data_IF_672384865277
#
_entry.id   IF_672384865277
#
_cell.length_a   1.000
_cell.length_b   1.000
_cell.length_c   1.000
_cell.angle_alpha   90.00
_cell.angle_beta   90.00
_cell.angle_gamma   90.00
#
_symmetry.space_group_name_H-M   'P 1'
#
loop_
_entity.id
_entity.type
_entity.pdbx_description
1 polymer ?
#
# COMPACT_ATOMS: atom_id res chain seq x y z
N UNK A 1 -21.45 20.51 38.37
CA UNK A 1 -22.54 20.94 37.28
C UNK A 1 -21.92 21.64 35.73
N UNK A 2 -21.16 22.80 36.65
CA UNK A 2 -20.28 23.61 35.82
C UNK A 2 -18.91 22.88 34.89
N UNK A 3 -18.39 22.55 35.72
CA UNK A 3 -17.00 21.34 35.82
C UNK A 3 -17.61 20.23 35.12
N UNK A 4 -18.67 19.73 34.89
CA UNK A 4 -19.20 18.61 34.04
C UNK A 4 -19.36 19.08 32.71
N UNK A 5 -19.66 19.76 32.49
CA UNK A 5 -20.95 20.41 31.13
C UNK A 5 -19.53 20.75 30.91
N UNK A 6 -18.35 21.69 31.20
CA UNK A 6 -16.93 22.09 30.36
C UNK A 6 -16.18 20.62 29.96
N UNK A 7 -16.26 19.59 31.06
CA UNK A 7 -15.57 18.65 30.47
C UNK A 7 -16.09 17.77 29.16
N UNK A 8 -17.51 17.62 29.31
CA UNK A 8 -18.47 17.30 28.26
C UNK A 8 -17.90 17.73 27.22
N UNK A 9 -18.14 19.31 27.22
CA UNK A 9 -18.18 19.61 25.74
C UNK A 9 -16.49 19.58 25.18
N UNK A 10 -15.65 19.89 25.78
CA UNK A 10 -14.32 19.36 25.49
C UNK A 10 -14.36 17.87 24.99
N UNK A 11 -14.45 17.09 25.61
CA UNK A 11 -14.74 15.53 25.37
C UNK A 11 -15.10 15.84 23.57
N UNK A 12 -16.61 16.19 23.55
CA UNK A 12 -17.47 16.39 22.21
C UNK A 12 -16.68 17.52 21.00
N UNK A 13 -15.97 18.43 21.51
CA UNK A 13 -15.00 19.42 20.78
C UNK A 13 -13.65 18.37 20.22
N UNK A 14 -13.37 17.34 21.05
CA UNK A 14 -11.92 16.59 20.87
C UNK A 14 -12.31 15.04 19.80
N UNK A 15 -13.74 14.76 20.28
CA UNK A 15 -14.19 13.64 18.85
C UNK A 15 -14.42 14.35 17.28
N UNK A 16 -14.73 15.52 17.96
CA UNK A 16 -15.54 16.00 16.46
C UNK A 16 -14.22 17.01 15.66
N UNK A 17 -12.87 17.35 16.49
CA UNK A 17 -11.59 17.31 15.85
C UNK A 17 -10.69 15.94 15.60
N UNK A 18 -11.15 14.64 15.85
CA UNK A 18 -10.59 13.63 15.76
C UNK A 18 -11.02 13.38 14.74
N UNK A 19 -12.18 13.19 14.32
CA UNK A 19 -13.79 12.87 13.15
C UNK A 19 -13.24 13.74 11.84
N UNK A 20 -13.13 14.93 12.08
CA UNK A 20 -12.56 15.80 10.93
C UNK A 20 -11.40 15.42 10.59
N UNK A 21 -10.24 15.27 11.60
CA UNK A 21 -9.11 14.53 10.60
C UNK A 21 -9.26 13.56 10.08
N UNK A 22 -10.05 12.31 10.62
CA UNK A 22 -10.04 11.28 10.09
C UNK A 22 -10.65 10.96 8.62
N UNK A 23 -12.08 11.95 8.04
CA UNK A 23 -13.07 12.38 7.51
C UNK A 23 -11.87 13.45 6.16
N UNK A 24 -11.62 14.03 6.32
CA UNK A 24 -11.16 15.68 5.57
C UNK A 24 -9.78 15.00 5.32
N UNK A 25 -8.59 14.66 6.39
CA UNK A 25 -7.31 14.10 5.71
C UNK A 25 -7.31 13.19 4.78
N UNK A 26 -6.61 14.07 3.52
CA UNK A 26 -6.29 13.30 2.39
C UNK A 26 -5.73 11.69 2.71
N UNK A 27 -4.46 11.97 3.73
CA UNK A 27 -3.94 10.62 3.81
C UNK A 27 -5.07 9.37 4.36
N UNK A 28 -5.82 9.61 4.60
CA UNK A 28 -6.79 8.87 5.20
C UNK A 28 -7.32 7.52 3.46
N UNK A 29 -6.99 8.19 2.36
CA UNK A 29 -7.66 8.17 1.16
C UNK A 29 -9.62 7.78 0.98
N UNK A 30 -9.90 6.87 0.29
CA UNK A 30 -11.75 7.04 -0.20
C UNK A 30 -11.76 4.91 0.24
N UNK A 31 -13.02 5.07 -0.22
CA UNK A 31 -13.89 4.22 0.46
C UNK A 31 -14.75 3.70 -0.63
N UNK A 32 -13.96 2.69 -1.22
CA UNK A 32 -14.56 2.42 -2.80
C UNK A 32 -16.22 1.85 -2.65
N UNK A 33 -16.51 1.12 -1.57
CA UNK A 33 -17.15 -0.15 -1.16
C UNK A 33 -18.78 0.82 -0.71
N UNK A 34 -18.34 2.13 -0.59
CA UNK A 34 -19.21 3.08 -0.25
C UNK A 34 -20.59 3.45 -1.64
N UNK A 35 -19.45 3.38 -2.66
CA UNK A 35 -20.14 3.75 -4.11
C UNK A 35 -20.67 2.14 -4.64
N UNK A 36 -21.98 2.06 -4.92
CA UNK A 36 -22.76 1.02 -4.73
C UNK A 36 -22.33 0.93 -6.38
N UNK A 37 -22.25 2.10 -7.32
CA UNK A 37 -22.28 1.18 -9.05
C UNK A 37 -20.53 1.05 -9.53
N UNK A 38 -19.64 0.73 -7.74
CA UNK A 38 -18.50 0.05 -8.33
C UNK A 38 -18.11 -1.08 -8.80
N UNK A 39 -17.54 -1.36 -9.33
CA UNK A 39 -17.04 -3.27 -9.93
C UNK A 39 -17.01 -3.84 -8.69
N UNK A 40 -16.21 -3.32 -7.82
CA UNK A 40 -16.14 -4.40 -6.35
C UNK A 40 -17.36 -4.98 -6.34
N UNK A 41 -18.49 -4.29 -6.14
CA UNK A 41 -19.98 -5.13 -5.93
C UNK A 41 -20.34 -6.09 -6.26
N UNK A 42 -19.87 -6.57 -7.87
CA UNK A 42 -19.55 -7.37 -8.81
C UNK A 42 -18.81 -8.39 -8.67
N UNK A 43 -18.14 -8.17 -7.65
CA UNK A 43 -17.02 -9.66 -7.24
C UNK A 43 -17.71 -10.59 -6.31
N UNK A 44 -17.11 -11.77 -6.84
CA UNK A 44 -17.71 -13.21 -6.49
C UNK A 44 -17.31 -13.14 -4.80
N UNK A 45 -16.10 -12.26 -4.88
CA UNK A 45 -15.51 -12.71 -3.35
C UNK A 45 -15.47 -11.22 -2.52
N UNK A 46 -16.43 -10.06 -3.22
CA UNK A 46 -16.66 -8.88 -2.29
C UNK A 46 -17.94 -9.30 -1.80
N UNK A 47 -17.95 -10.07 -0.08
CA UNK A 47 -19.07 -10.23 0.24
C UNK A 47 -19.43 -8.98 1.79
N UNK A 48 -20.57 -8.66 1.98
CA UNK A 48 -21.27 -8.24 3.39
C UNK A 48 -19.51 -7.00 3.24
N UNK A 49 -19.36 -6.12 2.48
CA UNK A 49 -18.58 -4.78 2.63
C UNK A 49 -17.18 -4.90 3.01
N UNK A 50 -16.64 -6.50 2.26
CA UNK A 50 -14.99 -7.15 2.55
C UNK A 50 -15.39 -8.22 1.26
N UNK A 51 -13.90 -8.39 1.12
CA UNK A 51 -13.24 -9.74 0.22
C UNK A 51 -13.26 -10.64 1.30
N UNK A 52 -14.01 -11.85 0.94
CA UNK A 52 -13.47 -12.86 2.08
C UNK A 52 -12.42 -14.20 1.08
N UNK A 53 -11.44 -14.32 1.46
CA UNK A 53 -10.55 -15.43 1.27
C UNK A 53 -11.70 -16.65 1.67
N UNK A 54 -11.35 -17.28 0.97
CA UNK A 54 -11.53 -18.82 0.77
C UNK A 54 -11.28 -19.55 2.14
N UNK A 55 -10.37 -19.69 2.49
CA UNK A 55 -10.06 -20.36 4.12
C UNK A 55 -10.38 -19.30 5.37
N UNK A 56 -10.75 -20.53 5.93
CA UNK A 56 -11.36 -19.55 7.33
C UNK A 56 -9.69 -18.75 7.96
N UNK A 57 -9.66 -17.72 8.51
CA UNK A 57 -8.65 -16.88 8.98
C UNK A 57 -9.13 -16.06 10.39
N UNK A 58 -8.15 -16.68 11.52
CA UNK A 58 -8.69 -16.17 12.57
C UNK A 58 -8.30 -14.71 12.77
N UNK A 59 -9.65 -13.82 13.05
CA UNK A 59 -9.64 -12.32 13.25
C UNK A 59 -9.09 -12.28 14.79
N UNK A 60 -8.43 -10.86 14.82
CA UNK A 60 -8.99 -10.35 16.22
C UNK A 60 -10.45 -9.42 16.51
N UNK A 61 -10.98 -10.24 17.04
CA UNK A 61 -12.73 -10.14 17.25
C UNK A 61 -12.72 -9.67 18.69
N UNK A 62 -12.25 -10.00 19.34
CA UNK A 62 -12.57 -10.41 20.62
C UNK A 62 -12.03 -9.08 21.57
N UNK A 63 -12.37 -8.73 22.65
CA UNK A 63 -11.56 -7.28 23.60
C UNK A 63 -10.42 -7.91 24.25
N UNK A 64 -10.59 -9.00 24.17
CA UNK A 64 -9.21 -10.21 25.08
C UNK A 64 -8.02 -9.98 23.92
N UNK A 65 -8.41 -10.15 22.77
CA UNK A 65 -7.71 -10.17 22.00
C UNK A 65 -6.87 -9.14 21.14
N UNK A 66 -7.66 -7.64 21.25
CA UNK A 66 -7.30 -6.65 21.62
C UNK A 66 -6.72 -5.99 22.97
N UNK A 67 -7.10 -6.65 23.72
CA UNK A 67 -5.77 -6.53 24.95
C UNK A 67 -4.21 -7.34 25.20
N UNK A 68 -4.88 -8.06 24.55
CA UNK A 68 -3.43 -8.93 24.37
C UNK A 68 -2.51 -7.99 22.92
N UNK A 69 -3.26 -7.93 21.97
CA UNK A 69 -2.61 -7.26 21.14
C UNK A 69 -1.49 -5.94 21.82
N UNK A 70 -2.48 -5.58 22.46
CA UNK A 70 -1.60 -4.32 23.38
C UNK A 70 -0.97 -4.07 23.94
N UNK A 71 -0.76 -5.44 24.82
CA UNK A 71 -0.05 -5.85 25.80
C UNK A 71 1.15 -6.44 25.06
N UNK A 72 1.31 -7.12 23.79
CA UNK A 72 2.67 -7.41 23.21
C UNK A 72 2.94 -6.21 22.19
N UNK A 73 2.40 -5.51 21.54
CA UNK A 73 2.91 -4.29 21.34
C UNK A 73 3.98 -3.50 22.62
N UNK A 74 3.53 -3.28 24.03
CA UNK A 74 4.06 -2.85 24.64
C UNK A 74 5.46 -3.80 25.25
N UNK A 75 5.48 -5.12 25.10
CA UNK A 75 6.43 -5.68 25.50
C UNK A 75 7.91 -5.95 24.17
N UNK A 76 8.79 -5.09 25.09
CA UNK A 76 10.12 -5.15 24.40
C UNK A 76 10.25 -6.42 24.03
N UNK A 77 10.57 -6.63 22.16
CA UNK A 77 11.00 -7.57 21.69
C UNK A 77 12.38 -7.74 21.80
N UNK A 78 13.70 -8.58 22.03
CA UNK A 78 14.73 -8.46 22.04
C UNK A 78 14.95 -8.62 20.46
N UNK A 79 15.69 -8.30 19.90
CA UNK A 79 16.20 -7.89 18.22
C UNK A 79 15.14 -7.82 17.51
N UNK A 80 14.66 -6.75 17.98
CA UNK A 80 13.14 -6.52 16.91
C UNK A 80 13.79 -4.73 16.09
N UNK A 81 14.64 -4.60 16.97
CA UNK A 81 15.85 -3.25 15.48
C UNK A 81 16.81 -3.60 15.02
N UNK A 82 17.26 -3.17 14.44
CA UNK A 82 18.76 -3.12 14.25
C UNK A 82 20.12 -2.39 15.09
N UNK A 83 21.09 -2.51 14.92
CA UNK A 83 22.03 -1.76 15.62
C UNK A 83 22.15 -0.74 14.79
N UNK A 84 22.54 0.45 15.36
CA UNK A 84 22.31 2.03 14.83
C UNK A 84 24.06 1.09 13.63
N UNK A 85 23.75 1.90 12.62
CA UNK A 85 25.00 1.82 11.48
C UNK A 85 25.28 -0.05 10.59
N UNK A 86 24.25 -0.70 10.82
CA UNK A 86 24.09 -1.89 10.49
C UNK A 86 23.02 -1.90 9.01
N UNK A 87 22.64 -0.91 8.60
CA UNK A 87 21.35 -1.27 7.33
C UNK A 87 22.50 -0.06 6.49
N UNK A 88 23.46 -0.13 5.70
CA UNK A 88 23.92 0.77 5.27
C UNK A 88 23.37 1.08 3.78
N UNK A 89 23.22 2.43 3.54
CA UNK A 89 22.32 2.66 2.22
C UNK A 89 23.18 2.69 1.41
N UNK A 90 23.32 2.08 0.19
CA UNK A 90 24.12 2.58 -0.90
C UNK A 90 23.47 3.29 -1.81
N UNK A 91 23.94 4.44 -2.18
CA UNK A 91 23.42 5.30 -3.28
C UNK A 91 23.47 4.79 -4.53
N UNK A 92 22.06 5.48 -5.03
CA UNK A 92 21.82 4.67 -6.60
C UNK A 92 22.16 6.02 -7.52
N UNK A 93 22.85 5.05 -8.85
CA UNK A 93 22.54 6.48 -9.57
C UNK A 93 21.35 5.83 -10.50
N UNK A 94 20.71 7.09 -10.19
CA UNK A 94 19.17 7.45 -10.76
C UNK A 94 19.22 6.79 -12.57
N UNK A 95 20.13 7.49 -12.82
CA UNK A 95 20.63 7.81 -14.28
C UNK A 95 20.82 6.60 -14.87
N UNK A 96 20.95 5.44 -14.32
CA UNK A 96 21.53 4.39 -14.71
C UNK A 96 20.00 2.88 -15.38
N UNK A 97 18.72 3.60 -14.29
CA UNK A 97 17.46 2.97 -14.26
C UNK A 97 16.78 3.19 -15.10
N UNK A 98 15.86 2.81 -15.41
CA UNK A 98 14.93 2.50 -17.06
C UNK A 98 15.68 2.51 -18.27
N UNK A 99 16.89 1.90 -18.57
CA UNK A 99 17.11 1.43 -19.28
C UNK A 99 17.03 -0.07 -20.11
N UNK A 100 16.84 -0.47 -21.12
CA UNK A 100 16.53 -1.65 -21.73
C UNK A 100 17.88 -2.82 -21.66
N UNK A 101 17.27 -3.63 -20.89
CA UNK A 101 18.31 -4.34 -20.38
C UNK A 101 17.78 -6.10 -19.88
N UNK A 102 18.62 -6.99 -19.67
CA UNK A 102 18.34 -7.93 -18.72
C UNK A 102 17.07 -7.59 -17.09
N UNK A 103 16.56 -8.68 -17.05
CA UNK A 103 15.43 -8.79 -16.12
C UNK A 103 16.49 -7.96 -14.84
N UNK A 104 16.01 -7.33 -14.21
CA UNK A 104 16.95 -6.46 -13.30
C UNK A 104 15.85 -6.06 -11.76
N UNK A 105 16.08 -5.82 -10.35
CA UNK A 105 15.37 -6.00 -9.32
C UNK A 105 16.11 -4.94 -8.27
N UNK A 106 15.97 -3.76 -8.31
CA UNK A 106 16.19 -2.63 -7.57
C UNK A 106 15.51 -2.83 -6.19
N UNK A 107 15.96 -2.98 -4.98
CA UNK A 107 15.25 -2.88 -3.94
C UNK A 107 15.53 -1.77 -2.74
N UNK A 108 14.49 -1.02 -2.57
CA UNK A 108 14.43 0.20 -1.66
C UNK A 108 14.04 -0.24 -0.26
N UNK A 109 14.08 -1.16 -0.02
CA UNK A 109 13.20 -1.83 1.40
C UNK A 109 11.96 -1.58 1.50
N UNK A 110 11.82 -2.61 2.85
CA UNK A 110 10.44 -3.12 3.07
C UNK A 110 9.94 -4.07 1.87
N UNK A 111 8.64 -4.05 0.99
CA UNK A 111 8.36 -4.36 -0.12
C UNK A 111 8.39 -3.14 -1.19
N UNK A 112 8.85 -2.22 -1.29
CA UNK A 112 9.86 -1.22 -2.10
C UNK A 112 10.54 -1.85 -3.08
N UNK A 113 9.89 -1.86 -4.73
CA UNK A 113 11.02 -2.09 -5.22
C UNK A 113 10.89 -1.67 -6.33
N UNK A 114 12.03 -1.43 -7.45
CA UNK A 114 12.15 -1.75 -8.64
C UNK A 114 12.22 -2.64 -9.61
N UNK A 115 11.13 -2.78 -10.11
CA UNK A 115 11.55 -4.28 -11.58
C UNK A 115 11.84 -3.71 -13.51
N UNK A 116 12.92 -3.63 -13.36
CA UNK A 116 12.94 -3.48 -14.68
C UNK A 116 12.77 -5.09 -15.63
N UNK A 117 11.87 -4.88 -16.29
CA UNK A 117 11.43 -6.30 -17.15
C UNK A 117 10.90 -6.10 -18.72
N UNK A 118 11.44 -6.65 -19.48
CA UNK A 118 10.45 -6.82 -20.99
C UNK A 118 10.80 -5.19 -21.36
N UNK A 119 11.81 -4.78 -20.88
CA UNK A 119 11.83 -3.11 -21.48
C UNK A 119 11.32 -2.15 -20.73
N UNK A 120 10.48 -2.70 -19.73
CA UNK A 120 9.54 -1.77 -18.63
C UNK A 120 9.98 -1.43 -17.54
N UNK A 121 9.96 -0.51 -16.88
CA UNK A 121 10.32 0.23 -15.26
C UNK A 121 8.84 0.08 -14.55
N UNK A 122 8.94 -1.01 -13.95
CA UNK A 122 7.71 -1.44 -12.86
C UNK A 122 7.84 -0.79 -11.53
N UNK A 123 7.66 -0.06 -11.03
CA UNK A 123 7.08 -0.07 -9.25
C UNK A 123 6.63 -0.91 -8.31
N UNK A 124 7.04 -2.11 -7.50
CA UNK A 124 6.19 -2.47 -6.80
C UNK A 124 6.48 -1.54 -5.39
N UNK A 125 4.66 -1.54 -4.94
CA UNK A 125 4.71 -1.17 -3.52
C UNK A 125 6.06 0.17 -2.74
N UNK A 126 5.80 0.98 -3.83
CA UNK A 126 6.56 2.53 -3.61
C UNK A 126 6.34 2.52 -2.15
N UNK A 127 6.61 2.31 -0.97
CA UNK A 127 6.31 3.21 0.22
C UNK A 127 7.76 3.75 0.38
N UNK A 128 7.97 4.51 -0.14
CA UNK A 128 9.15 5.68 0.13
C UNK A 128 9.49 6.92 0.69
N UNK A 129 8.37 6.81 1.86
CA UNK A 129 7.99 7.66 3.00
C UNK A 129 9.28 7.62 3.69
N UNK A 130 9.30 8.69 5.01
CA UNK A 130 9.60 8.64 6.12
C UNK A 130 9.20 7.45 7.11
N UNK A 131 7.90 6.80 7.38
CA UNK A 131 7.11 5.93 8.31
C UNK A 131 5.83 6.00 7.29
N UNK A 132 5.42 4.18 7.53
CA UNK A 132 4.52 3.60 7.24
C UNK A 132 3.32 4.12 8.42
N UNK A 133 2.73 5.52 8.32
CA UNK A 133 1.70 5.96 9.04
C UNK A 133 0.99 7.39 8.80
N UNK A 134 -0.43 7.20 8.90
CA UNK A 134 -0.80 8.18 8.32
C UNK A 134 0.12 9.53 9.46
N UNK A 135 -0.03 9.40 10.51
CA UNK A 135 1.10 10.53 11.27
C UNK A 135 2.41 10.19 11.62
N UNK A 136 3.46 10.49 9.80
CA UNK A 136 4.49 10.16 10.44
C UNK A 136 5.39 10.73 11.37
N UNK A 137 5.01 12.05 11.94
CA UNK A 137 5.95 12.54 13.26
C UNK A 137 5.54 11.31 14.37
N UNK A 138 4.70 10.69 14.43
CA UNK A 138 4.35 10.04 15.79
C UNK A 138 4.87 8.11 15.41
N UNK A 139 5.05 8.34 14.24
CA UNK A 139 5.04 6.65 13.75
C UNK A 139 6.36 5.87 13.83
N UNK A 140 6.64 4.94 13.81
CA UNK A 140 7.80 4.14 13.59
C UNK A 140 8.66 4.45 12.25
N UNK A 141 9.57 5.43 12.32
CA UNK A 141 10.49 5.78 11.41
C UNK A 141 10.80 4.11 10.52
N UNK A 142 11.46 4.77 9.75
CA UNK A 142 12.32 3.36 8.82
C UNK A 142 13.53 3.68 9.61
N UNK A 143 14.00 2.39 9.44
CA UNK A 143 15.29 1.93 10.27
C UNK A 143 16.29 2.63 9.28
N UNK A 144 16.65 2.80 7.90
CA UNK A 144 17.68 3.74 7.68
C UNK A 144 17.55 4.81 7.72
N UNK A 145 18.38 5.70 8.33
CA UNK A 145 18.19 7.14 7.69
C UNK A 145 18.45 7.94 6.54
N UNK A 146 18.13 7.46 5.35
CA UNK A 146 18.18 8.08 4.30
C UNK A 146 17.63 7.07 3.20
N UNK A 147 17.06 7.83 2.21
CA UNK A 147 16.52 7.03 0.96
C UNK A 147 18.46 6.94 0.30
N UNK A 148 18.04 5.87 -0.94
CA UNK A 148 19.30 6.28 -1.98
C UNK A 148 19.38 7.29 -2.80
N UNK A 149 18.10 7.89 -2.88
CA UNK A 149 17.87 8.85 -3.79
C UNK A 149 16.36 10.11 -3.46
N UNK A 150 16.16 10.98 -4.18
CA UNK A 150 14.99 11.56 -3.77
C UNK A 150 14.00 11.51 -4.90
N UNK A 151 12.62 10.96 -4.89
CA UNK A 151 11.66 10.75 -5.58
C UNK A 151 11.55 11.41 -7.06
N UNK A 152 11.58 12.74 -7.12
CA UNK A 152 12.58 13.55 -8.22
C UNK A 152 13.14 13.31 -8.74
N UNK A 153 13.96 11.94 -8.56
CA UNK A 153 15.66 11.85 -9.43
C UNK A 153 14.67 10.52 -9.87
N UNK A 154 13.67 9.77 -9.41
CA UNK A 154 13.59 8.35 -10.09
C UNK A 154 13.53 8.95 -12.54
N UNK A 155 13.91 8.14 -13.23
CA UNK A 155 13.05 8.43 -14.43
C UNK A 155 11.83 7.86 -14.22
N UNK A 156 11.00 8.60 -15.69
CA UNK A 156 9.50 8.20 -15.98
C UNK A 156 9.32 6.25 -15.70
N UNK A 157 8.60 6.09 -14.93
CA UNK A 157 8.00 4.92 -14.46
C UNK A 157 6.45 4.53 -15.59
N UNK A 158 6.93 3.53 -16.18
CA UNK A 158 5.66 2.94 -16.72
C UNK A 158 4.74 2.12 -16.21
N UNK A 159 4.60 1.41 -15.08
CA UNK A 159 3.85 1.65 -14.21
C UNK A 159 4.14 0.85 -12.93
N UNK A 160 2.70 1.28 -11.69
CA UNK A 160 3.12 1.15 -10.05
C UNK A 160 2.11 -0.18 -10.09
N UNK A 161 2.49 -0.94 -9.19
CA UNK A 161 1.52 -1.85 -8.72
C UNK A 161 1.91 -1.78 -7.04
N UNK A 162 0.40 -2.04 -6.35
CA UNK A 162 -0.10 -2.02 -5.52
C UNK A 162 -0.56 -3.62 -4.98
N UNK A 163 -0.09 -4.18 -4.19
CA UNK A 163 -0.38 -4.85 -3.70
C UNK A 163 -1.75 -5.15 -2.74
N UNK A 164 -1.87 -4.10 -1.94
CA UNK A 164 -3.19 -3.98 -1.02
C UNK A 164 -2.43 -2.41 -0.40
N UNK A 165 -3.43 -1.64 0.70
CA UNK A 165 -3.55 -0.42 0.53
C UNK A 165 -2.87 -0.21 1.87
N UNK A 166 -2.27 -1.05 2.14
CA UNK A 166 -1.69 -0.34 3.99
C UNK A 166 -0.73 0.69 3.79
N UNK A 167 -0.58 1.17 4.86
CA UNK A 167 0.28 2.92 4.96
C UNK A 167 1.77 2.23 4.31
N UNK A 168 2.38 0.98 4.86
CA UNK A 168 3.41 0.12 4.33
C UNK A 168 3.93 -0.37 3.17
N UNK A 169 2.25 -0.70 2.18
CA UNK A 169 2.79 -0.15 0.98
C UNK A 169 2.32 0.05 0.04
N UNK A 170 1.00 1.21 0.48
CA UNK A 170 0.63 2.51 -0.15
C UNK A 170 0.84 3.71 0.37
N UNK A 171 1.93 4.62 -0.03
CA UNK A 171 2.32 5.88 0.95
C UNK A 171 1.54 7.22 -0.04
N UNK A 172 0.50 7.71 0.84
CA UNK A 172 0.50 8.98 0.13
C UNK A 172 1.17 9.81 0.10
N UNK A 173 2.23 10.25 0.56
CA UNK A 173 3.74 11.07 0.00
C UNK A 173 4.15 10.91 -1.07
N UNK A 174 4.38 8.94 -1.01
CA UNK A 174 4.97 8.88 -2.15
C UNK A 174 4.31 9.15 -3.66
N UNK A 175 2.77 8.47 -3.64
CA UNK A 175 1.98 8.65 -4.55
C UNK A 175 1.44 10.73 -5.06
N UNK A 176 1.47 11.27 -4.36
CA UNK A 176 1.76 12.45 -4.53
C UNK A 176 2.92 12.98 -5.40
N UNK A 177 4.13 12.56 -5.27
CA UNK A 177 5.46 12.74 -5.34
C UNK A 177 5.32 12.22 -6.89
N UNK A 178 5.27 10.96 -7.01
CA UNK A 178 5.36 10.04 -7.76
C UNK A 178 4.46 9.88 -9.46
N UNK A 179 3.43 10.54 -9.16
CA UNK A 179 2.11 9.95 -9.91
C UNK A 179 2.27 10.82 -11.27
N UNK A 180 3.03 11.86 -11.26
CA UNK A 180 3.23 13.11 -12.77
C UNK A 180 3.91 12.42 -13.69
N UNK A 181 4.91 11.25 -12.80
CA UNK A 181 6.05 10.34 -13.79
C UNK A 181 5.58 8.89 -14.34
N UNK A 182 4.52 8.43 -13.44
CA UNK A 182 3.57 7.61 -13.67
C UNK A 182 2.79 7.16 -14.90
N UNK A 183 2.91 6.31 -15.76
CA UNK A 183 2.30 6.03 -17.04
C UNK A 183 0.89 5.04 -16.43
N UNK A 184 1.27 4.25 -15.61
CA UNK A 184 0.18 3.42 -15.49
C UNK A 184 0.12 2.88 -13.99
N UNK A 185 -1.38 2.85 -13.34
CA UNK A 185 -1.45 2.47 -12.00
C UNK A 185 -2.25 0.75 -11.70
N UNK A 186 -1.72 -0.43 -11.79
CA UNK A 186 -2.18 -1.65 -11.77
C UNK A 186 -2.71 -2.11 -9.75
N UNK A 187 -4.00 -1.92 -9.61
CA UNK A 187 -4.08 -1.80 -8.14
C UNK A 187 -5.00 -3.18 -7.51
N UNK A 188 -5.97 -3.27 -6.77
CA UNK A 188 -6.95 -4.14 -6.45
C UNK A 188 -8.22 -3.34 -6.38
N UNK A 189 -9.43 -4.36 -6.43
CA UNK A 189 -10.20 -3.81 -6.68
C UNK A 189 -11.22 -2.70 -5.47
N UNK A 190 -11.07 -1.35 -5.25
CA UNK A 190 -11.34 -0.62 -4.77
C UNK A 190 -10.09 -0.06 -4.16
N UNK A 191 -9.33 -0.14 -4.74
CA UNK A 191 -7.71 0.78 -4.01
C UNK A 191 -7.39 1.99 -5.17
N UNK A 192 -8.37 1.74 -6.00
CA UNK A 192 -8.53 3.42 -7.06
C UNK A 192 -8.79 4.29 -6.29
N UNK A 193 -9.82 3.85 -5.48
CA UNK A 193 -10.26 4.90 -5.24
C UNK A 193 -9.46 5.76 -4.30
N UNK A 194 -8.53 5.60 -3.91
CA UNK A 194 -7.13 6.22 -2.82
C UNK A 194 -6.77 7.13 -3.96
N UNK A 195 -6.52 6.58 -5.00
CA UNK A 195 -5.16 6.96 -6.28
C UNK A 195 -6.13 8.32 -6.71
N UNK A 196 -7.43 8.21 -7.29
CA UNK A 196 -8.51 9.37 -7.57
C UNK A 196 -8.80 10.21 -6.16
N UNK A 197 -8.80 9.96 -5.00
CA UNK A 197 -8.77 10.98 -4.29
C UNK A 197 -7.37 11.92 -3.94
N UNK A 198 -6.15 11.17 -4.78
CA UNK A 198 -5.08 11.71 -4.20
C UNK A 198 -4.50 12.63 -5.59
N UNK A 199 -5.51 12.65 -6.68
CA UNK A 199 -5.13 13.59 -7.95
C UNK A 199 -4.42 12.47 -8.96
N UNK A 200 -5.20 11.31 -9.04
CA UNK A 200 -4.18 10.23 -9.56
C UNK A 200 -5.45 10.13 -11.22
N UNK A 201 -4.82 10.49 -12.13
CA UNK A 201 -6.04 10.88 -13.50
C UNK A 201 -6.37 9.03 -13.59
N UNK A 202 -7.92 9.45 -13.67
CA UNK A 202 -8.71 8.00 -13.69
C UNK A 202 -8.44 7.24 -14.86
N UNK A 203 -7.66 7.81 -16.11
CA UNK A 203 -7.19 7.21 -17.11
C UNK A 203 -6.43 6.44 -17.07
N UNK A 204 -5.40 6.71 -15.86
CA UNK A 204 -4.15 5.94 -15.81
C UNK A 204 -4.40 4.59 -14.63
N UNK A 205 -5.91 4.71 -13.90
CA UNK A 205 -5.42 3.84 -12.77
C UNK A 205 -6.12 2.40 -13.37
N UNK A 206 -5.73 0.99 -13.11
CA UNK A 206 -6.55 -0.16 -13.64
C UNK A 206 -6.58 -0.66 -12.85
N UNK A 207 -7.77 -1.07 -12.08
CA UNK A 207 -8.03 -2.27 -11.05
C UNK A 207 -8.51 -3.29 -11.13
N UNK A 208 -8.31 -4.50 -10.63
CA UNK A 208 -8.21 -5.82 -10.86
C UNK A 208 -8.71 -6.75 -9.70
N UNK A 209 -9.71 -7.63 -10.20
CA UNK A 209 -10.36 -8.50 -9.30
C UNK A 209 -9.29 -10.18 -8.94
N UNK A 210 -9.41 -10.83 -8.05
CA UNK A 210 -8.85 -12.29 -7.96
C UNK A 210 -9.12 -13.00 -9.20
N UNK A 211 -8.16 -13.66 -9.19
CA UNK A 211 -7.87 -14.39 -10.45
C UNK A 211 -8.06 -13.69 -12.04
N UNK A 212 -8.53 -12.69 -11.87
CA UNK A 212 -8.00 -11.61 -13.30
C UNK A 212 -6.63 -11.82 -13.75
N UNK A 213 -6.50 -12.08 -15.20
CA UNK A 213 -4.91 -12.26 -16.02
C UNK A 213 -5.28 -11.36 -16.90
N UNK A 214 -4.21 -10.52 -17.51
CA UNK A 214 -4.23 -9.17 -18.20
C UNK A 214 -2.98 -9.12 -19.12
N UNK A 215 -3.11 -8.36 -20.55
CA UNK A 215 -1.45 -8.12 -21.35
C UNK A 215 -1.77 -6.78 -21.22
N UNK A 216 -0.74 -6.56 -20.87
CA UNK A 216 -0.08 -4.51 -21.09
C UNK A 216 1.08 -4.52 -21.68
N UNK A 217 1.42 -3.98 -22.79
CA UNK A 217 2.75 -3.73 -23.20
C UNK A 217 4.08 -4.86 -23.53
N UNK A 218 3.47 -6.14 -23.50
CA UNK A 218 3.83 -7.59 -23.83
C UNK A 218 3.83 -8.21 -22.55
N UNK A 219 3.80 -7.69 -21.41
CA UNK A 219 3.72 -9.00 -19.91
C UNK A 219 2.38 -8.62 -19.71
N UNK A 220 2.57 -10.32 -19.02
CA UNK A 220 1.39 -10.85 -18.49
C UNK A 220 0.88 -10.51 -17.27
N UNK A 221 0.12 -9.81 -16.59
CA UNK A 221 0.13 -9.53 -14.86
C UNK A 221 -0.92 -10.35 -14.48
N UNK A 222 -0.91 -11.39 -13.72
CA UNK A 222 -1.92 -12.33 -12.79
C UNK A 222 -2.63 -11.48 -11.75
N UNK A 223 -3.79 -10.99 -11.70
CA UNK A 223 -4.34 -10.70 -10.31
C UNK A 223 -4.52 -11.81 -9.05
N UNK A 224 -3.63 -12.49 -7.81
CA UNK A 224 -4.13 -13.35 -7.55
C UNK A 224 -4.05 -13.24 -5.83
N UNK A 225 -5.35 -14.38 -5.23
CA UNK A 225 -5.75 -14.26 -4.01
C UNK A 225 -4.41 -14.18 -2.98
N UNK A 226 -4.44 -13.04 -1.65
CA UNK A 226 -3.48 -12.97 -0.69
C UNK A 226 -3.80 -13.32 0.02
N UNK A 227 -3.30 -13.93 1.23
CA UNK A 227 -4.26 -14.15 2.81
C UNK A 227 -3.71 -13.10 3.46
N UNK A 228 -4.15 -12.16 3.45
CA UNK A 228 -3.78 -11.00 4.37
C UNK A 228 -4.88 -9.76 4.38
N UNK A 229 -4.93 -8.97 5.26
CA UNK A 229 -6.03 -7.86 5.27
C UNK A 229 -5.80 -6.69 4.70
N UNK A 230 -6.67 -5.82 4.16
CA UNK A 230 -6.45 -4.50 3.63
C UNK A 230 -7.02 -3.32 4.64
N UNK A 231 -7.20 -2.22 4.57
CA UNK A 231 -7.37 -0.93 5.03
C UNK A 231 -6.85 -0.05 5.74
N UNK A 232 -7.16 1.03 5.94
CA UNK A 232 -6.53 2.47 6.42
C UNK A 232 -7.07 3.04 7.56
N UNK A 233 -8.44 2.57 7.48
CA UNK A 233 -9.12 3.24 8.95
C UNK A 233 -9.66 1.82 9.67
N UNK A 234 -10.17 2.26 10.87
CA UNK A 234 -10.91 0.99 11.60
C UNK A 234 -11.55 0.24 11.37
N UNK A 235 -12.66 0.30 10.46
CA UNK A 235 -13.56 -0.19 9.25
C UNK A 235 -12.29 -1.16 8.39
N UNK A 236 -11.82 -2.38 8.46
CA UNK A 236 -10.88 -2.60 7.95
C UNK A 236 -11.79 -3.85 6.92
N UNK A 237 -12.20 -3.20 6.21
CA UNK A 237 -12.97 -4.37 4.77
C UNK A 237 -11.81 -4.01 3.79
N UNK A 238 -11.35 -5.20 4.28
CA UNK A 238 -10.85 -6.18 2.51
C UNK A 238 -9.19 -7.68 2.89
N UNK A 239 -9.37 -7.75 2.55
CA UNK A 239 -8.07 -9.14 2.19
C UNK A 239 -7.67 -9.19 0.65
N UNK A 240 -6.49 -8.75 0.63
CA UNK A 240 -6.26 -8.49 -0.71
C UNK A 240 -4.63 -8.90 -1.05
N UNK A 241 -4.73 -9.09 -2.39
CA UNK A 241 -3.87 -9.30 -3.55
C UNK A 241 -1.81 -9.67 -3.01
N UNK A 242 -1.54 -10.65 -3.87
CA UNK A 242 -0.41 -10.24 -4.79
C UNK A 242 -0.24 -10.55 -6.05
N UNK A 243 -0.07 -9.54 -7.10
CA UNK A 243 0.30 -9.55 -8.34
C UNK A 243 1.45 -10.07 -9.01
N UNK A 244 0.88 -11.22 -9.65
CA UNK A 244 2.34 -11.86 -10.34
C UNK A 244 2.43 -11.05 -11.81
N UNK A 245 3.75 -11.04 -11.86
CA UNK A 245 4.41 -10.22 -13.58
C UNK A 245 4.95 -11.15 -14.12
N UNK A 246 4.58 -11.75 -15.22
CA UNK A 246 5.45 -12.73 -15.92
C UNK A 246 5.67 -12.07 -17.68
N UNK A 247 7.26 -12.40 -17.88
CA UNK A 247 7.52 -12.56 -19.59
C UNK A 247 7.07 -13.69 -20.48
N UNK A 248 6.30 -13.38 -20.96
CA UNK A 248 6.67 -14.65 -22.12
C UNK A 248 7.44 -14.78 -23.16
N UNK A 249 8.71 -14.04 -23.18
CA UNK A 249 9.88 -14.25 -23.83
C UNK A 249 10.22 -15.34 -23.35
N UNK A 250 10.14 -15.61 -22.13
CA UNK A 250 11.41 -16.94 -21.62
C UNK A 250 10.77 -18.00 -20.74
N UNK A 251 9.42 -18.15 -20.81
CA UNK A 251 8.09 -18.67 -20.14
C UNK A 251 7.96 -18.37 -18.55
N UNK A 252 6.59 -18.26 -18.63
CA UNK A 252 6.53 -17.72 -17.02
C UNK A 252 7.20 -18.47 -15.68
N UNK A 253 8.22 -17.82 -15.90
CA UNK A 253 8.99 -18.13 -14.06
C UNK A 253 8.09 -17.21 -12.94
N UNK A 254 7.52 -17.76 -12.21
CA UNK A 254 6.74 -17.33 -11.10
C UNK A 254 8.09 -16.50 -10.54
N UNK A 255 8.12 -15.12 -10.03
CA UNK A 255 8.90 -14.39 -9.19
C UNK A 255 8.16 -14.99 -7.94
N UNK A 256 7.46 -15.03 -7.30
CA UNK A 256 6.98 -15.37 -5.85
C UNK A 256 6.29 -16.59 -5.76
N UNK A 257 7.26 -17.70 -5.58
CA UNK A 257 6.93 -19.53 -5.13
C UNK A 257 7.32 -18.99 -3.98
N UNK A 258 5.92 -19.53 -2.94
CA UNK A 258 6.65 -19.80 -1.72
C UNK A 258 5.96 -21.14 -1.75
#
# INVERSE_FOLDING_TARGET
MITLIVALAVVLLLAVAVYAVLALDPVFGAQAYRDRGHRLHKSPQFKDGKFRYPLPTAMVTSAADYLSMLRDFAKRRPNARPAPGRLPVVKLDTAGLGRPGPLRVTWFGHSASLLEIGGRTILLDPMLGRAPSPFPRFGGKRYADTMPFEIEELPPIDAVVFSHDHYDHLDYGTVRRLHPKVGRFFVPLGVGAHLRRWGVDESRIEEHDWHETFEWEGLRLSCLPARHFSGRGADRAGRDLVVLLGDRRRGAKSIFQR
#
